data_IF_790202707674
#
_entry.id   IF_790202707674
#
_cell.length_a   1.000
_cell.length_b   1.000
_cell.length_c   1.000
_cell.angle_alpha   90.00
_cell.angle_beta   90.00
_cell.angle_gamma   90.00
#
_symmetry.space_group_name_H-M   'P 1'
#
loop_
_entity.id
_entity.type
_entity.pdbx_description
1 polymer ?
#
# COMPACT_ATOMS: atom_id res chain seq x y z
N UNK A 1 21.00 -7.93 -3.59
CA UNK A 1 19.99 -8.52 -2.41
C UNK A 1 20.04 -8.17 -1.56
N UNK A 2 19.22 -6.96 -0.98
CA UNK A 2 19.71 -6.05 0.24
C UNK A 2 18.83 -6.62 1.59
N UNK A 3 19.18 -6.94 2.49
CA UNK A 3 18.44 -7.14 4.09
C UNK A 3 18.64 -6.08 4.58
N UNK A 4 17.05 -5.95 5.52
CA UNK A 4 17.05 -5.33 6.38
C UNK A 4 16.74 -6.00 7.54
N UNK A 5 17.50 -6.08 8.67
CA UNK A 5 16.82 -6.67 9.59
C UNK A 5 15.89 -5.46 10.76
N UNK A 6 14.93 -5.79 11.09
CA UNK A 6 14.05 -5.10 11.59
C UNK A 6 13.49 -5.82 13.35
N UNK A 7 13.42 -4.88 13.96
CA UNK A 7 13.01 -5.35 15.68
C UNK A 7 11.64 -5.30 15.77
N UNK A 8 10.93 -6.04 16.17
CA UNK A 8 9.39 -6.36 16.34
C UNK A 8 8.95 -6.64 17.79
N UNK A 9 8.38 -6.14 18.72
CA UNK A 9 7.46 -6.65 19.56
C UNK A 9 7.38 -7.68 19.13
N UNK A 10 6.98 -9.41 20.17
CA UNK A 10 6.78 -10.93 20.85
C UNK A 10 5.28 -11.11 20.01
N UNK A 11 4.58 -10.16 20.66
CA UNK A 11 3.24 -9.74 20.07
C UNK A 11 3.19 -9.67 18.77
N UNK A 12 3.50 -8.49 17.88
CA UNK A 12 3.71 -7.82 16.45
C UNK A 12 4.12 -9.08 15.83
N UNK A 13 5.20 -9.77 16.05
CA UNK A 13 5.88 -11.26 15.16
C UNK A 13 5.00 -12.29 15.54
N UNK A 14 4.20 -12.36 16.71
CA UNK A 14 2.73 -13.60 16.58
C UNK A 14 1.82 -13.48 15.85
N UNK A 15 1.56 -11.99 15.43
CA UNK A 15 0.69 -11.60 14.58
C UNK A 15 0.63 -11.76 12.97
N UNK A 16 1.93 -11.55 12.85
CA UNK A 16 2.49 -11.41 11.56
C UNK A 16 2.19 -13.47 10.85
N UNK A 17 3.36 -13.74 12.01
CA UNK A 17 3.35 -15.88 11.96
C UNK A 17 1.85 -16.47 11.33
N UNK A 18 0.99 -16.00 12.55
CA UNK A 18 -0.14 -16.20 12.71
C UNK A 18 -0.77 -15.71 11.01
N UNK A 19 -0.75 -14.21 10.20
CA UNK A 19 -1.21 -13.96 9.32
C UNK A 19 -0.43 -14.68 8.40
N UNK A 20 0.73 -14.58 7.80
CA UNK A 20 1.25 -15.49 7.38
C UNK A 20 0.88 -16.90 6.81
N UNK A 21 0.85 -17.23 8.29
CA UNK A 21 0.17 -19.18 8.30
C UNK A 21 -1.18 -18.99 7.31
N UNK A 22 -1.89 -18.24 7.73
CA UNK A 22 -3.16 -17.84 7.16
C UNK A 22 -3.03 -17.92 5.74
N UNK A 23 -1.87 -17.42 5.39
CA UNK A 23 -2.24 -16.91 3.89
C UNK A 23 -0.90 -18.32 3.43
N UNK A 24 -0.39 -19.30 3.70
CA UNK A 24 0.21 -20.37 3.70
C UNK A 24 1.23 -19.64 2.77
N UNK A 25 2.24 -18.34 3.34
CA UNK A 25 3.20 -17.34 2.59
C UNK A 25 4.25 -17.75 4.08
N UNK A 26 5.38 -17.10 3.96
CA UNK A 26 6.60 -17.01 5.26
C UNK A 26 5.85 -15.65 5.24
N UNK A 27 6.61 -15.24 6.60
CA UNK A 27 6.69 -14.06 7.44
C UNK A 27 7.62 -13.00 6.51
N UNK A 28 8.90 -13.60 6.41
CA UNK A 28 9.35 -12.63 5.37
C UNK A 28 9.01 -12.26 3.97
N UNK A 29 8.01 -13.07 3.13
CA UNK A 29 7.38 -13.08 2.02
C UNK A 29 6.43 -11.79 2.11
N UNK A 30 5.66 -12.62 3.19
CA UNK A 30 4.60 -11.40 3.56
C UNK A 30 4.77 -10.04 3.84
N UNK A 31 6.34 -9.61 4.72
CA UNK A 31 6.56 -8.45 4.87
C UNK A 31 7.21 -7.81 3.94
N UNK A 32 7.84 -8.55 2.86
CA UNK A 32 8.07 -7.97 1.25
C UNK A 32 7.01 -7.32 0.64
N UNK A 33 6.05 -8.47 0.65
CA UNK A 33 4.95 -7.63 -0.76
C UNK A 33 4.05 -6.64 -0.23
N UNK A 34 4.22 -6.57 1.52
CA UNK A 34 3.72 -5.74 1.93
C UNK A 34 4.39 -4.02 1.76
N UNK A 35 6.17 -4.31 2.04
CA UNK A 35 6.91 -3.06 1.59
C UNK A 35 6.74 -2.65 0.02
N UNK A 36 6.92 -3.55 -0.78
CA UNK A 36 6.52 -3.58 -2.25
C UNK A 36 5.48 -2.91 -2.42
N UNK A 37 3.70 -3.08 -2.01
CA UNK A 37 3.01 -2.88 -2.12
C UNK A 37 2.99 -0.78 -1.44
N UNK A 38 3.52 -0.80 -0.37
CA UNK A 38 3.74 0.58 0.23
C UNK A 38 4.36 1.46 -0.44
N UNK A 39 5.43 0.69 -1.41
CA UNK A 39 6.27 1.75 -1.94
C UNK A 39 5.61 1.88 -3.60
N UNK A 40 4.80 0.62 -3.98
CA UNK A 40 4.02 0.56 -5.14
C UNK A 40 2.66 1.65 -4.87
N UNK A 41 2.50 2.15 -4.14
CA UNK A 41 1.29 3.22 -3.70
C UNK A 41 1.64 3.86 -4.82
N UNK A 42 0.76 5.07 -5.64
CA UNK A 42 0.38 6.10 -5.85
C UNK A 42 0.55 7.13 -4.91
N UNK A 43 2.08 7.98 -4.51
CA UNK A 43 2.19 9.05 -3.52
C UNK A 43 0.50 9.57 -3.30
N UNK A 44 -0.13 10.44 -2.35
CA UNK A 44 -1.31 10.85 -2.28
C UNK A 44 -1.34 12.03 -3.20
N UNK A 45 0.31 12.46 -3.58
CA UNK A 45 0.12 13.80 -4.66
C UNK A 45 -0.60 12.98 -5.78
N UNK A 46 -0.57 12.13 -6.47
CA UNK A 46 -1.05 11.65 -7.26
C UNK A 46 -2.63 11.30 -7.49
N UNK A 47 -2.60 10.64 -6.49
CA UNK A 47 -3.97 10.51 -5.94
C UNK A 47 -4.83 11.45 -5.79
N UNK A 48 -4.47 13.06 -5.11
CA UNK A 48 -5.26 14.12 -5.07
C UNK A 48 -5.08 14.52 -6.78
N UNK A 49 -3.89 14.93 -7.85
CA UNK A 49 -4.01 15.25 -9.22
C UNK A 49 -5.32 14.84 -10.13
N UNK A 50 -5.28 13.52 -9.86
CA UNK A 50 -6.50 12.97 -10.71
C UNK A 50 -7.79 13.18 -9.93
N UNK A 51 -7.89 13.51 -8.78
CA UNK A 51 -9.10 13.76 -8.00
C UNK A 51 -9.32 15.25 -8.62
N UNK A 52 -8.45 16.29 -8.65
CA UNK A 52 -8.20 17.52 -9.25
C UNK A 52 -8.46 17.59 -10.45
N UNK A 53 -7.72 16.44 -11.18
CA UNK A 53 -8.25 16.63 -12.70
C UNK A 53 -9.54 16.16 -13.26
N UNK A 54 -10.93 15.43 -12.35
CA UNK A 54 -11.42 14.31 -12.25
C UNK A 54 -12.81 15.59 -12.58
N UNK A 55 -12.34 15.88 -11.14
CA UNK A 55 -12.79 17.36 -11.05
C UNK A 55 -13.44 18.35 -11.97
N UNK A 56 -12.17 19.11 -12.18
CA UNK A 56 -12.23 20.15 -13.55
C UNK A 56 -12.91 19.47 -14.70
N UNK A 57 -12.41 18.32 -15.02
CA UNK A 57 -13.71 18.08 -16.50
C UNK A 57 -14.78 17.24 -15.97
N UNK A 58 -15.68 17.28 -14.47
CA UNK A 58 -16.72 17.27 -14.32
C UNK A 58 -16.80 18.37 -14.63
N UNK A 59 -16.95 19.74 -14.50
CA UNK A 59 -17.27 21.05 -13.91
C UNK A 59 -16.96 21.80 -15.67
N UNK A 60 -16.41 21.42 -16.63
CA UNK A 60 -16.47 21.20 -17.98
C UNK A 60 -17.48 20.74 -18.72
N UNK A 61 -18.37 19.74 -18.15
CA UNK A 61 -19.15 19.10 -18.94
C UNK A 61 -20.54 19.91 -18.43
N UNK A 62 -20.00 20.21 -16.99
CA UNK A 62 -21.69 20.52 -16.62
C UNK A 62 -22.04 22.01 -17.45
N UNK A 63 -20.84 22.70 -17.95
CA UNK A 63 -21.08 24.21 -18.79
C UNK A 63 -21.55 23.93 -19.92
N UNK A 64 -20.90 22.74 -20.27
CA UNK A 64 -21.47 22.28 -22.02
C UNK A 64 -22.56 22.01 -22.22
N UNK A 65 -23.76 21.87 -21.38
CA UNK A 65 -25.14 21.27 -21.08
C UNK A 65 -25.96 22.53 -21.02
#
# INVERSE_FOLDING_TARGET
MNAITITLSDDRLAQLQEMAARLRVSPEELVRVGVEELLARPDDAFQRAVTEVLKKNAELYRRLA
#
